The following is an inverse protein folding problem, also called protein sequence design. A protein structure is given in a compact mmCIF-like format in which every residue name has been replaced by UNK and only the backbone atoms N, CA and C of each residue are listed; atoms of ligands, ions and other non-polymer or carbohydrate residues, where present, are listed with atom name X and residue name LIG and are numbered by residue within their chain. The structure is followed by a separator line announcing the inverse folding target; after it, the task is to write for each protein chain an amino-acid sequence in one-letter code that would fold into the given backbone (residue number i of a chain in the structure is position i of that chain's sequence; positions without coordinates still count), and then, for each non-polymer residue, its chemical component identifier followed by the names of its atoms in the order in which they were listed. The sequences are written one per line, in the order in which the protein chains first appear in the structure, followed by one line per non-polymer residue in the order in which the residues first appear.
data_IF_861705986358
#
_entry.id   IF_861705986358
#
_cell.length_a   1.000
_cell.length_b   1.000
_cell.length_c   1.000
_cell.angle_alpha   90.00
_cell.angle_beta   90.00
_cell.angle_gamma   90.00
#
_symmetry.space_group_name_H-M   'P 1'
#
loop_
_entity.id
_entity.type
_entity.pdbx_description
1 polymer ?
#
# COMPACT_ATOMS: atom_id res chain seq x y z
N UNK A 1 -4.69 -2.20 -10.96
CA UNK A 1 -4.61 -1.37 -10.39
C UNK A 1 -3.90 0.19 -11.55
N UNK A 2 -4.50 1.25 -11.48
CA UNK A 2 -4.14 1.91 -12.83
C UNK A 2 -3.25 3.36 -11.93
N UNK A 3 -2.53 3.71 -11.85
CA UNK A 3 -2.18 4.85 -11.45
C UNK A 3 -1.75 5.93 -12.46
N UNK A 4 -2.06 6.90 -12.27
CA UNK A 4 -1.63 7.87 -13.69
C UNK A 4 -1.11 9.56 -12.42
N UNK A 5 0.42 9.70 -12.23
CA UNK A 5 0.84 10.52 -11.81
C UNK A 5 0.51 12.20 -13.01
N UNK A 6 -0.42 12.94 -12.61
CA UNK A 6 -0.69 14.53 -13.34
C UNK A 6 -0.60 15.34 -13.25
N UNK A 7 0.70 15.51 -11.86
CA UNK A 7 1.54 16.71 -11.80
C UNK A 7 2.87 16.30 -10.94
N UNK A 8 3.46 16.78 -10.66
CA UNK A 8 4.61 16.37 -9.76
C UNK A 8 4.76 15.95 -7.94
N UNK A 9 4.92 15.23 -8.13
CA UNK A 9 4.95 14.50 -6.42
C UNK A 9 5.87 15.43 -5.44
N UNK A 10 6.03 16.01 -5.76
CA UNK A 10 7.17 17.49 -4.77
C UNK A 10 5.82 17.38 -3.41
N UNK A 11 6.79 17.32 -2.54
CA UNK A 11 6.05 17.25 -1.24
C UNK A 11 5.03 16.51 -1.15
N UNK A 12 4.91 15.08 -1.52
CA UNK A 12 3.59 14.27 -1.61
C UNK A 12 4.59 12.88 -0.88
N UNK A 13 4.25 12.54 0.50
CA UNK A 13 4.69 11.43 0.77
C UNK A 13 3.84 9.86 0.68
N UNK A 14 2.75 9.87 0.26
CA UNK A 14 1.88 8.76 0.20
C UNK A 14 1.32 9.46 -1.20
N UNK A 15 0.95 8.07 -1.90
CA UNK A 15 -0.13 8.06 -2.79
C UNK A 15 -0.99 7.53 -3.04
N UNK A 16 -0.84 6.13 -2.84
CA UNK A 16 -2.23 4.66 -2.24
C UNK A 16 -1.39 3.86 -0.92
N UNK A 17 -2.30 3.52 -0.50
CA UNK A 17 -2.43 2.78 0.58
C UNK A 17 -3.40 1.34 0.86
N UNK A 18 -3.11 0.27 1.00
CA UNK A 18 -3.67 -0.72 1.07
C UNK A 18 -3.52 -1.28 2.28
N UNK A 19 -4.50 -1.36 3.74
CA UNK A 19 -3.84 -1.52 5.12
C UNK A 19 -4.78 -3.01 6.16
N UNK A 20 -4.46 -3.79 5.95
CA UNK A 20 -5.42 -4.53 6.93
C UNK A 20 -5.15 -3.89 9.03
N UNK A 21 -6.12 -3.89 9.18
CA UNK A 21 -5.98 -2.92 10.72
C UNK A 21 -7.31 -3.07 11.17
N UNK A 22 -7.28 -3.16 12.78
CA UNK A 22 -8.30 -2.68 13.61
C UNK A 22 -9.68 -1.76 13.39
N UNK A 23 -10.66 -1.86 13.71
CA UNK A 23 -11.67 -1.11 13.35
C UNK A 23 -11.35 0.52 13.91
N UNK A 24 -11.15 0.13 14.87
CA UNK A 24 -10.83 1.11 16.17
C UNK A 24 -9.10 2.34 15.74
N UNK A 25 -8.40 1.39 14.93
CA UNK A 25 -7.14 2.45 14.36
C UNK A 25 -7.58 2.98 13.14
N UNK A 26 -8.88 2.38 12.03
CA UNK A 26 -9.37 3.22 11.08
C UNK A 26 -10.01 4.50 11.49
N UNK A 27 -9.37 5.70 10.52
CA UNK A 27 -10.53 6.61 10.92
C UNK A 27 -10.35 7.41 11.53
N UNK A 28 -9.09 7.67 12.30
CA UNK A 28 -8.73 8.54 13.62
C UNK A 28 -7.56 9.44 12.66
N UNK A 29 -7.20 9.30 11.47
CA UNK A 29 -5.99 9.83 10.94
C UNK A 29 -6.54 9.69 9.11
N UNK A 30 -5.83 10.96 8.41
CA UNK A 30 -6.50 10.62 7.18
C UNK A 30 -5.40 10.14 6.41
N UNK A 31 -4.28 9.07 6.97
CA UNK A 31 -3.88 7.55 6.50
C UNK A 31 -3.84 6.82 7.94
N UNK A 32 -3.94 5.31 7.88
CA UNK A 32 -3.61 3.99 8.77
C UNK A 32 -2.77 4.32 9.02
N UNK A 33 -1.52 5.01 8.76
CA UNK A 33 0.28 5.07 8.60
C UNK A 33 0.24 4.81 10.35
N UNK A 34 1.30 4.13 10.68
CA UNK A 34 1.95 3.82 11.78
C UNK A 34 1.18 3.62 13.54
N UNK A 35 -0.14 2.80 12.85
CA UNK A 35 -1.06 2.25 14.17
C UNK A 35 -0.94 1.13 14.45
N UNK A 36 -0.42 0.44 15.40
CA UNK A 36 0.75 -0.93 16.06
C UNK A 36 -0.34 -2.19 15.28
N UNK A 37 -1.54 -1.60 15.14
CA UNK A 37 -2.30 -3.24 15.01
C UNK A 37 -2.70 -3.19 13.23
N UNK A 38 -1.86 -2.28 12.37
CA UNK A 38 -1.78 -1.76 11.13
C UNK A 38 -0.50 -2.39 9.86
N UNK A 39 -0.75 -3.05 9.35
CA UNK A 39 -0.27 -3.71 8.28
C UNK A 39 -0.51 -3.34 7.18
N UNK A 40 0.92 -2.32 6.50
CA UNK A 40 0.69 -1.83 5.25
C UNK A 40 1.44 -1.94 4.07
N UNK A 41 0.59 -1.82 2.40
CA UNK A 41 1.18 -1.80 1.40
C UNK A 41 1.27 -0.74 1.24
N UNK A 42 1.85 0.04 0.79
CA UNK A 42 1.63 1.36 -0.15
C UNK A 42 2.51 2.22 -0.64
N UNK A 43 2.10 2.93 -1.36
CA UNK A 43 2.95 3.61 -2.66
C UNK A 43 3.26 4.93 -2.09
N UNK A 44 4.46 5.14 -2.14
CA UNK A 44 5.12 6.14 -1.47
C UNK A 44 6.16 6.95 -2.50
N UNK A 45 6.17 8.29 -2.48
CA UNK A 45 7.44 8.88 -3.49
C UNK A 45 8.76 8.73 -1.88
N UNK A 46 9.67 8.08 -2.99
CA UNK A 46 11.08 7.93 -2.19
C UNK A 46 12.01 9.35 -3.20
N UNK A 47 12.06 10.05 -1.92
CA UNK A 47 13.27 11.08 -1.89
C UNK A 47 14.59 10.62 -2.57
N UNK A 48 15.47 9.55 -1.79
CA UNK A 48 16.41 9.10 -1.91
C UNK A 48 16.67 8.34 -3.46
N UNK A 49 15.64 7.07 -4.04
CA UNK A 49 15.48 7.20 -5.55
C UNK A 49 15.11 7.97 -6.58
N UNK A 50 14.33 9.04 -6.17
CA UNK A 50 13.32 9.55 -7.10
C UNK A 50 12.30 9.04 -7.85
N UNK A 51 11.85 8.74 -7.03
CA UNK A 51 11.07 7.98 -7.95
C UNK A 51 9.03 7.04 -6.80
N UNK A 52 8.33 6.78 -7.21
CA UNK A 52 7.63 5.84 -6.22
C UNK A 52 8.12 4.70 -6.33
N UNK A 53 7.85 4.32 -5.20
CA UNK A 53 8.57 3.09 -3.98
C UNK A 53 6.80 2.40 -3.73
N UNK A 54 6.83 1.43 -3.31
CA UNK A 54 6.28 0.18 -2.59
C UNK A 54 6.97 -0.05 -1.30
N UNK A 55 6.34 0.09 -0.17
CA UNK A 55 6.45 -0.29 0.99
C UNK A 55 5.72 -1.17 1.31
N UNK A 56 6.32 -1.96 2.53
CA UNK A 56 5.51 -2.91 3.31
C UNK A 56 6.06 -2.12 4.73
N UNK A 57 5.03 -2.10 5.82
CA UNK A 57 5.30 -1.12 6.92
C UNK A 57 3.75 -2.13 8.04
N UNK A 58 4.70 -2.12 9.44
CA UNK A 58 4.04 -2.13 10.64
C UNK A 58 4.88 -1.53 11.75
N UNK A 59 3.94 -0.76 12.26
CA UNK A 59 4.45 0.00 13.44
C UNK A 59 5.45 0.86 13.16
N UNK A 60 5.88 1.22 12.26
CA UNK A 60 6.71 2.88 11.64
C UNK A 60 8.06 1.72 11.30
N UNK A 61 7.85 0.50 11.47
CA UNK A 61 9.21 -0.53 10.53
C UNK A 61 8.45 -0.33 9.57
N UNK A 62 10.12 -0.49 8.48
CA UNK A 62 10.04 -0.91 6.61
C UNK A 62 10.49 -1.85 7.01
N UNK A 63 9.73 -2.95 6.17
CA UNK A 63 10.13 -4.65 6.21
C UNK A 63 10.23 -4.82 4.70
N UNK A 64 9.75 -4.33 3.75
CA UNK A 64 10.26 -3.87 2.09
C UNK A 64 10.40 -2.44 1.32
N UNK A 65 10.38 -2.49 0.92
CA UNK A 65 11.13 -1.00 -0.15
C UNK A 65 11.23 -1.72 -1.83
N UNK A 66 10.63 -1.52 -2.56
CA UNK A 66 11.25 -1.64 -4.19
C UNK A 66 10.42 -0.46 -4.73
N UNK A 67 11.27 -0.46 -5.83
CA UNK A 67 10.99 0.71 -6.86
C UNK A 67 9.80 -0.19 -7.79
N UNK A 68 8.98 1.27 -7.77
CA UNK A 68 7.73 0.72 -8.40
C UNK A 68 7.24 1.68 -10.18
N UNK A 69 7.42 2.63 -9.87
CA UNK A 69 7.78 3.67 -11.49
C UNK A 69 8.73 4.77 -10.81
N UNK A 70 8.64 5.66 -12.34
CA UNK A 70 9.14 7.14 -12.21
C UNK A 70 7.90 8.17 -11.35
N UNK A 71 8.40 9.06 -10.88
CA UNK A 71 7.26 10.18 -10.16
C UNK A 71 7.21 11.28 -10.95
N UNK A 72 7.50 10.90 -12.25
CA UNK A 72 7.04 12.41 -13.13
C UNK A 72 5.98 12.60 -13.62
N UNK A 73 5.49 13.85 -13.59
CA UNK A 73 4.13 13.71 -14.75
C UNK A 73 3.66 12.88 -15.91
N UNK A 74 2.86 12.32 -15.86
CA UNK A 74 2.30 11.30 -17.33
C UNK A 74 2.88 10.38 -16.95
N UNK A 75 3.48 9.97 -16.08
CA UNK A 75 3.77 8.38 -15.70
C UNK A 75 2.83 7.53 -15.47
N UNK A 76 2.23 6.86 -16.14
CA UNK A 76 0.95 5.63 -15.54
C UNK A 76 1.81 4.49 -15.63
N UNK A 77 1.25 3.91 -14.19
CA UNK A 77 1.63 2.60 -13.66
C UNK A 77 0.62 1.79 -13.48
N UNK A 78 0.31 0.85 -14.91
CA UNK A 78 -0.82 -0.54 -14.39
C UNK A 78 -0.23 -1.82 -13.61
N UNK A 79 -0.60 -2.01 -12.40
CA UNK A 79 -0.47 -3.20 -11.93
C UNK A 79 -1.24 -4.01 -11.50
N UNK A 80 -1.80 -5.14 -10.87
CA UNK A 80 -2.22 -5.57 -10.29
C UNK A 80 -1.60 -6.40 -8.82
N UNK A 81 -2.23 -5.89 -7.66
CA UNK A 81 -1.37 -6.57 -6.57
C UNK A 81 -2.68 -7.17 -6.13
N UNK A 82 -1.92 -8.45 -5.67
CA UNK A 82 -2.37 -9.84 -4.70
C UNK A 82 -1.87 -9.64 -3.39
N UNK A 83 -3.37 -9.51 -2.34
CA UNK A 83 -3.64 -9.53 -0.93
C UNK A 83 -4.33 -10.68 -0.43
N UNK A 84 -3.55 -11.36 0.59
CA UNK A 84 -3.73 -12.51 1.01
C UNK A 84 -4.15 -12.68 2.32
N UNK A 85 -4.99 -12.68 2.95
CA UNK A 85 -4.85 -12.73 4.59
C UNK A 85 -5.17 -13.99 4.74
N UNK A 86 -4.70 -14.67 5.48
CA UNK A 86 -4.16 -16.00 6.23
C UNK A 86 -4.47 -16.13 7.44
N UNK A 87 -5.77 -16.83 8.35
CA UNK A 87 -5.52 -16.16 9.18
C UNK A 87 -5.14 -18.16 10.15
N UNK A 88 -5.31 -19.33 9.47
CA UNK A 88 -4.74 -20.68 10.43
C UNK A 88 -3.16 -20.02 10.02
N UNK A 89 -2.61 -19.18 8.74
CA UNK A 89 -1.34 -19.21 9.26
C UNK A 89 -0.50 -18.01 9.98
N UNK A 90 -1.73 -17.25 10.26
CA UNK A 90 -1.59 -15.87 11.39
C UNK A 90 -0.66 -14.87 10.02
N UNK A 91 -0.77 -15.06 8.85
CA UNK A 91 -0.02 -14.48 7.88
C UNK A 91 -1.43 -13.31 7.12
N UNK A 92 -0.14 -12.25 6.37
CA UNK A 92 -0.63 -11.40 5.59
C UNK A 92 0.54 -10.89 4.15
N UNK A 93 0.22 -11.71 3.46
CA UNK A 93 0.80 -11.88 1.91
C UNK A 93 0.81 -10.81 0.96
N UNK A 94 1.55 -10.07 -0.08
CA UNK A 94 1.56 -9.05 -0.57
C UNK A 94 2.61 -9.22 -1.75
N UNK A 95 1.74 -9.32 -3.39
CA UNK A 95 2.63 -9.74 -4.32
C UNK A 95 1.85 -8.89 -5.52
N UNK A 96 3.07 -8.80 -6.21
CA UNK A 96 3.29 -7.74 -7.71
C UNK A 96 2.45 -9.34 -8.95
N UNK A 97 1.27 -9.23 -8.94
CA UNK A 97 0.60 -10.33 -9.75
C UNK A 97 0.96 -10.23 -11.15
N UNK A 98 0.83 -8.60 -11.63
CA UNK A 98 1.55 -8.62 -12.88
C UNK A 98 2.85 -8.90 -13.31
N UNK A 99 3.54 -9.00 -12.63
CA UNK A 99 4.71 -9.34 -12.39
C UNK A 99 5.40 -11.30 -12.16
N UNK A 100 4.27 -12.10 -11.41
CA UNK A 100 4.15 -12.78 -10.92
C UNK A 100 5.37 -13.16 -9.87
N UNK A 101 5.63 -12.07 -9.11
CA UNK A 101 6.32 -11.85 -8.11
C UNK A 101 5.44 -11.50 -6.42
N UNK A 102 6.13 -12.56 -5.82
CA UNK A 102 6.03 -12.04 -3.98
C UNK A 102 6.62 -10.90 -3.48
N UNK A 103 6.31 -10.49 -2.88
CA UNK A 103 6.85 -8.58 -2.40
C UNK A 103 7.08 -8.72 -0.79
N UNK A 104 6.03 -9.17 -0.27
CA UNK A 104 6.14 -9.44 1.12
C UNK A 104 5.49 -10.50 2.00
N UNK A 105 5.65 -10.97 3.17
CA UNK A 105 4.36 -11.97 3.87
C UNK A 105 4.82 -11.42 5.62
N UNK A 106 4.09 -10.52 5.90
CA UNK A 106 4.06 -10.90 7.17
C UNK A 106 3.50 -11.40 7.94
N UNK A 107 4.31 -12.55 9.29
CA UNK A 107 3.91 -13.20 10.25
C UNK A 107 3.37 -12.38 11.07
N UNK A 108 2.95 -13.69 12.07
CA UNK A 108 2.48 -13.31 13.40
C UNK A 108 1.10 -11.91 13.30
N UNK A 109 0.84 -12.10 12.41
CA UNK A 109 -0.73 -11.10 12.29
C UNK A 109 -1.66 -11.52 13.87
N UNK A 110 -2.36 -10.54 14.53
CA UNK A 110 -2.87 -10.79 15.52
C UNK A 110 -4.52 -10.85 14.87
N UNK A 111 -5.05 -12.16 15.17
CA UNK A 111 -6.53 -12.44 14.46
C UNK A 111 -7.03 -12.47 15.58
N UNK A 112 -6.90 -11.94 16.82
CA UNK A 112 -7.78 -11.79 18.23
C UNK A 112 -9.01 -11.08 17.92
N UNK A 113 -9.00 -10.27 17.37
CA UNK A 113 -10.46 -9.62 16.73
C UNK A 113 -10.26 -9.29 15.32
N UNK A 114 -11.24 -8.90 14.87
CA UNK A 114 -12.12 -8.52 13.66
C UNK A 114 -10.75 -7.79 12.56
N UNK A 115 -10.52 -7.82 11.73
CA UNK A 115 -9.34 -7.17 10.99
C UNK A 115 -10.53 -6.54 9.86
N UNK A 116 -9.85 -5.22 9.13
CA UNK A 116 -10.63 -4.23 8.24
C UNK A 116 -10.00 -4.34 7.08
N UNK A 117 -10.12 -4.31 5.66
CA UNK A 117 -9.46 -4.24 4.99
C UNK A 117 -9.66 -2.63 4.25
N UNK A 118 -8.37 -2.13 4.61
CA UNK A 118 -8.77 -0.38 3.98
C UNK A 118 -7.87 0.13 2.89
N UNK A 119 -8.47 0.64 1.95
CA UNK A 119 -7.45 1.13 0.36
C UNK A 119 -7.73 2.60 0.63
N UNK A 120 -6.75 3.60 0.98
CA UNK A 120 -6.75 4.68 0.79
C UNK A 120 -6.47 5.13 -0.40
N UNK A 121 -5.98 6.42 -0.94
CA UNK A 121 -5.88 7.29 -2.25
C UNK A 121 -5.59 8.55 -1.84
N UNK A 122 -4.37 8.98 -1.92
CA UNK A 122 -4.33 10.92 -1.83
C UNK A 122 -3.82 11.52 -2.37
N UNK A 123 -4.19 12.66 -2.03
CA UNK A 123 -3.72 13.72 -2.75
C UNK A 123 -4.40 13.53 -4.63
N UNK A 124 -5.54 13.55 -4.77
CA UNK A 124 -6.27 13.66 -5.87
C UNK A 124 -6.34 14.92 -6.95
N UNK A 125 -5.51 15.61 -6.37
CA UNK A 125 -5.33 16.66 -7.45
C UNK A 125 -3.50 16.08 -8.62
N UNK A 126 -3.37 15.26 -7.92
CA UNK A 126 -1.64 15.14 -8.07
C UNK A 126 -1.54 13.77 -9.09
N UNK A 127 -2.61 12.87 -8.25
CA UNK A 127 -2.80 10.85 -8.64
C UNK A 127 -4.10 11.21 -9.06
N UNK A 128 -4.51 10.52 -10.35
CA UNK A 128 -5.65 9.74 -10.44
C UNK A 128 -5.47 8.49 -10.14
N UNK A 129 -6.31 7.43 -9.27
CA UNK A 129 -6.27 6.46 -9.09
C UNK A 129 -7.50 5.52 -9.49
N UNK A 130 -7.71 4.65 -10.71
CA UNK A 130 -8.41 3.78 -11.05
C UNK A 130 -8.16 2.22 -10.24
N UNK A 131 -8.82 2.50 -9.66
CA UNK A 131 -9.31 0.89 -8.87
C UNK A 131 -10.07 -0.23 -9.27
N UNK A 132 -9.88 -1.63 -9.65
CA UNK A 132 -10.69 -2.29 -9.98
C UNK A 132 -10.44 -3.76 -9.01
N UNK A 133 -11.28 -3.86 -7.46
CA UNK A 133 -11.15 -4.66 -6.92
C UNK A 133 -11.78 -5.89 -7.07
N UNK A 134 -10.52 -7.19 -7.42
CA UNK A 134 -11.54 -8.62 -7.49
C UNK A 134 -10.83 -9.73 -6.75
N UNK A 135 -12.43 -10.05 -6.16
CA UNK A 135 -12.56 -11.45 -5.06
C UNK A 135 -13.15 -12.30 -5.67
N UNK A 136 -12.07 -13.42 -5.22
CA UNK A 136 -11.89 -15.10 -5.43
C UNK A 136 -12.73 -15.46 -4.21
#
# INVERSE_FOLDING_TARGET
MKLNIVRPLDNINFVFEVVVSRRGDIGHYYYVYDQPNAWQFCGQHCDDKKQVCVWCRQNGYNYAHLPLSLHTPWTVLDRTFGFLLDADRHAFSTSDVTRYRALHTVTEVNYSAGLWPVFGCHKPSKVKLEKALLTG
#
